data_IF_491868070921
#
_entry.id   IF_491868070921
#
_cell.length_a   1.000
_cell.length_b   1.000
_cell.length_c   1.000
_cell.angle_alpha   90.00
_cell.angle_beta   90.00
_cell.angle_gamma   90.00
#
_symmetry.space_group_name_H-M   'P 1'
#
loop_
_entity.id
_entity.type
_entity.pdbx_description
1 polymer ?
#
# COMPACT_ATOMS: atom_id res chain seq x y z
N UNK A 1 -1.85 -12.72 8.13
CA UNK A 1 -2.46 -11.38 7.64
C UNK A 1 -4.05 -11.37 8.20
N UNK A 2 -4.65 -10.62 8.75
CA UNK A 2 -5.78 -10.05 8.92
C UNK A 2 -6.83 -10.11 7.67
N UNK A 3 -7.54 -10.82 8.40
CA UNK A 3 -8.37 -11.38 6.96
C UNK A 3 -9.04 -10.05 6.34
N UNK A 4 -9.53 -8.91 7.31
CA UNK A 4 -9.84 -7.89 6.26
C UNK A 4 -9.04 -7.18 5.18
N UNK A 5 -7.33 -7.25 5.44
CA UNK A 5 -6.53 -7.30 4.61
C UNK A 5 -6.04 -7.86 4.00
N UNK A 6 -6.86 -9.31 3.87
CA UNK A 6 -6.20 -10.25 2.83
C UNK A 6 -7.55 -10.21 1.64
N UNK A 7 -8.64 -9.61 2.19
CA UNK A 7 -10.05 -9.54 1.26
C UNK A 7 -9.67 -8.24 -0.05
N UNK A 8 -8.95 -7.42 1.05
CA UNK A 8 -8.79 -6.24 -0.06
C UNK A 8 -7.90 -6.10 -1.04
N UNK A 9 -7.01 -7.50 -0.18
CA UNK A 9 -5.50 -7.58 -1.72
C UNK A 9 -6.02 -8.36 -2.60
N UNK A 10 -6.50 -9.49 -2.27
CA UNK A 10 -7.71 -10.18 -2.92
C UNK A 10 -8.13 -9.68 -3.93
N UNK A 11 -9.03 -8.47 -3.57
CA UNK A 11 -9.73 -7.58 -4.51
C UNK A 11 -9.01 -6.90 -5.36
N UNK A 12 -7.75 -6.15 -5.06
CA UNK A 12 -6.60 -5.29 -5.55
C UNK A 12 -6.28 -6.44 -6.58
N UNK A 13 -5.74 -7.53 -6.39
CA UNK A 13 -5.45 -8.60 -7.22
C UNK A 13 -6.09 -8.54 -8.69
N UNK A 14 -7.74 -9.18 -8.60
CA UNK A 14 -8.56 -9.35 -9.20
C UNK A 14 -8.91 -7.78 -10.11
N UNK A 15 -8.92 -7.16 -9.86
CA UNK A 15 -8.85 -5.62 -10.62
C UNK A 15 -7.43 -4.96 -11.24
N UNK A 16 -6.05 -5.85 -11.44
CA UNK A 16 -5.07 -5.98 -11.84
C UNK A 16 -4.93 -5.03 -12.98
N UNK A 17 -5.51 -5.11 -13.62
CA UNK A 17 -6.25 -5.03 -15.22
C UNK A 17 -6.47 -3.73 -15.91
N UNK A 18 -6.85 -2.86 -14.85
CA UNK A 18 -7.70 -1.59 -14.88
C UNK A 18 -6.88 -0.84 -13.63
N UNK A 19 -6.83 -1.21 -11.95
CA UNK A 19 -5.79 -0.93 -11.60
C UNK A 19 -4.25 -1.26 -10.81
N UNK A 20 -3.31 -1.21 -11.73
CA UNK A 20 -2.40 -2.14 -11.82
C UNK A 20 -1.60 -1.83 -10.58
N UNK A 21 -1.89 -0.97 -9.58
CA UNK A 21 -0.64 -0.32 -8.53
C UNK A 21 -1.16 -0.11 -7.37
N UNK A 22 -0.55 -0.34 -6.01
CA UNK A 22 -0.97 -0.30 -4.57
C UNK A 22 -0.02 1.07 -4.03
N UNK A 23 -0.85 1.71 -3.05
CA UNK A 23 0.40 3.00 -2.23
C UNK A 23 -0.55 2.38 -0.76
N UNK A 24 0.25 2.82 0.10
CA UNK A 24 -0.24 3.07 1.28
C UNK A 24 -0.97 4.33 1.68
N UNK A 25 -1.95 4.03 2.43
CA UNK A 25 -2.96 5.19 3.03
C UNK A 25 -2.39 5.25 4.59
N UNK A 26 -2.02 6.04 5.50
CA UNK A 26 -1.86 6.06 6.93
C UNK A 26 -2.92 6.51 7.51
N UNK A 27 -3.08 5.54 8.50
CA UNK A 27 -4.56 5.91 9.42
C UNK A 27 -4.69 6.84 10.30
N UNK A 28 -5.78 7.49 10.81
CA UNK A 28 -5.61 8.57 11.77
C UNK A 28 -5.07 7.94 13.21
N UNK A 29 -3.98 8.54 13.78
CA UNK A 29 -3.33 7.55 14.73
C UNK A 29 -2.83 8.67 15.81
N UNK A 30 -2.45 9.31 16.68
CA UNK A 30 -1.34 9.85 17.32
C UNK A 30 0.01 9.46 17.17
N UNK A 31 0.20 8.73 17.55
CA UNK A 31 1.72 7.60 16.97
C UNK A 31 2.04 7.04 15.62
N UNK A 32 2.96 7.13 15.18
CA UNK A 32 3.12 7.02 13.53
C UNK A 32 3.15 5.20 13.49
N UNK A 33 2.74 4.75 12.86
CA UNK A 33 2.94 3.39 12.62
C UNK A 33 4.31 3.12 12.00
N UNK A 34 4.70 2.40 13.26
CA UNK A 34 6.38 2.09 12.56
C UNK A 34 6.75 1.22 11.63
N UNK A 35 5.88 0.43 11.00
CA UNK A 35 6.29 -0.36 10.02
C UNK A 35 5.59 0.50 8.22
N UNK A 36 5.08 1.16 8.69
CA UNK A 36 4.27 1.75 6.74
C UNK A 36 4.96 2.71 6.85
N UNK A 37 4.87 3.79 7.58
CA UNK A 37 5.62 5.17 7.83
C UNK A 37 6.65 5.57 7.17
N UNK A 38 7.70 4.95 7.10
CA UNK A 38 9.00 5.12 6.44
C UNK A 38 8.69 4.69 5.38
N UNK A 39 7.89 3.90 4.79
CA UNK A 39 7.50 3.80 3.16
C UNK A 39 6.26 4.54 2.58
N UNK A 40 5.94 5.97 3.34
CA UNK A 40 4.72 7.10 2.94
C UNK A 40 5.20 7.12 1.51
N UNK A 41 3.69 7.33 1.05
CA UNK A 41 4.45 7.20 -0.78
C UNK A 41 4.98 6.11 -1.55
N UNK A 42 5.36 4.65 -1.34
CA UNK A 42 5.37 4.21 -1.67
C UNK A 42 4.33 3.56 -2.49
N UNK A 43 4.57 3.01 -3.73
CA UNK A 43 3.64 2.86 -4.85
C UNK A 43 4.35 1.45 -5.67
N UNK A 44 3.86 0.44 -5.62
CA UNK A 44 4.96 -0.77 -6.06
C UNK A 44 2.96 -1.46 -7.03
N UNK A 45 3.54 -2.59 -7.90
CA UNK A 45 2.72 -2.95 -8.53
C UNK A 45 1.62 -4.01 -7.51
N UNK A 46 0.47 -4.34 -7.81
CA UNK A 46 -0.38 -5.11 -6.86
C UNK A 46 -0.02 -6.33 -6.89
N UNK A 47 0.83 -6.64 -7.47
CA UNK A 47 1.41 -8.61 -7.21
C UNK A 47 2.59 -8.21 -6.54
N UNK A 48 3.30 -7.28 -6.17
CA UNK A 48 4.85 -7.11 -5.82
C UNK A 48 4.38 -7.65 -3.62
N UNK A 49 5.86 -8.51 -3.81
CA UNK A 49 5.94 -9.15 -2.55
C UNK A 49 6.06 -8.31 -1.22
N UNK A 50 6.03 -6.97 -1.17
CA UNK A 50 5.97 -5.97 -0.17
C UNK A 50 4.90 -5.95 0.27
N UNK A 51 3.38 -6.56 -0.21
CA UNK A 51 2.11 -6.36 -0.07
C UNK A 51 1.98 -7.78 1.33
N UNK A 52 2.21 -8.84 0.56
CA UNK A 52 2.70 -10.01 1.69
C UNK A 52 3.60 -10.13 2.87
N UNK A 53 4.73 -9.41 2.58
CA UNK A 53 5.93 -9.12 3.76
C UNK A 53 5.58 -8.12 4.50
N UNK A 54 4.50 -7.07 4.56
CA UNK A 54 4.43 -5.82 4.83
C UNK A 54 2.77 -5.81 5.04
N UNK A 55 2.44 -6.61 5.46
CA UNK A 55 0.69 -6.70 5.84
C UNK A 55 0.00 -5.18 6.79
N UNK A 56 -0.99 -4.76 6.03
CA UNK A 56 -1.69 -3.68 7.18
C UNK A 56 -2.32 -4.30 8.03
N UNK A 57 -2.10 -3.87 9.43
CA UNK A 57 -3.19 -4.15 10.70
C UNK A 57 -3.32 -5.48 11.43
N UNK A 58 -1.54 -5.77 11.47
CA UNK A 58 -1.28 -6.52 12.21
C UNK A 58 -1.20 -6.61 13.41
N UNK A 59 -1.09 -5.40 14.08
CA UNK A 59 -1.05 -4.97 15.13
C UNK A 59 -2.36 -4.22 15.26
N UNK A 60 -2.66 -4.07 16.70
CA UNK A 60 -3.96 -3.05 16.87
C UNK A 60 -3.42 -1.32 17.10
N UNK A 61 -1.86 -1.44 16.95
CA UNK A 61 -1.28 -0.10 16.77
C UNK A 61 -1.31 0.37 15.67
N UNK A 62 -1.64 -0.35 14.47
CA UNK A 62 -1.42 0.04 13.37
C UNK A 62 -3.09 0.36 12.47
N UNK A 63 -3.34 1.40 12.00
CA UNK A 63 -4.52 1.78 11.33
C UNK A 63 -4.41 2.17 9.78
N UNK A 64 -2.95 1.62 8.78
CA UNK A 64 -2.65 1.91 7.76
C UNK A 64 -3.94 1.07 7.04
N UNK A 65 -3.86 1.34 5.43
CA UNK A 65 -4.44 0.45 4.44
C UNK A 65 -3.50 0.78 3.20
N UNK A 66 -4.21 -0.37 2.21
CA UNK A 66 -3.19 -0.12 1.09
C UNK A 66 -4.77 0.98 0.34
N UNK A 67 -4.54 1.39 -0.87
CA UNK A 67 -5.22 2.43 -2.25
C UNK A 67 -4.82 2.04 -3.42
N UNK A 68 -5.65 1.22 -4.39
CA UNK A 68 -5.57 1.13 -6.13
C UNK A 68 -4.78 2.20 -6.57
N UNK A 69 -4.41 2.24 -7.40
CA UNK A 69 -3.69 3.18 -8.27
C UNK A 69 -3.67 2.73 -9.65
N UNK A 70 -4.50 3.96 -10.45
CA UNK A 70 -4.56 3.48 -12.15
C UNK A 70 -2.82 3.99 -12.64
N UNK A 71 -3.02 3.38 -14.07
CA UNK A 71 -1.76 3.69 -14.60
C UNK A 71 -1.61 5.40 -14.95
N UNK A 72 -2.47 5.68 -14.76
CA UNK A 72 -2.96 7.27 -15.28
C UNK A 72 -2.33 8.12 -13.97
N UNK A 73 -3.00 7.78 -13.25
CA UNK A 73 -2.61 8.13 -11.89
C UNK A 73 -1.07 7.92 -11.32
N UNK A 74 -0.74 6.82 -11.41
CA UNK A 74 0.61 6.68 -11.00
C UNK A 74 1.82 7.19 -12.00
N UNK A 75 1.52 7.43 -13.31
CA UNK A 75 1.90 8.56 -14.05
C UNK A 75 2.48 10.17 -13.56
N UNK A 76 1.25 9.98 -12.70
CA UNK A 76 1.65 11.92 -12.26
C UNK A 76 1.75 11.60 -10.59
N UNK A 77 1.57 10.72 -9.77
CA UNK A 77 2.45 10.46 -8.52
C UNK A 77 3.89 10.48 -9.15
N UNK A 78 4.34 9.19 -10.17
CA UNK A 78 5.71 9.47 -10.06
C UNK A 78 6.57 10.92 -10.32
N UNK A 79 5.78 11.42 -11.26
CA UNK A 79 5.81 13.36 -11.74
C UNK A 79 5.74 14.21 -10.21
N UNK A 80 4.92 14.30 -9.61
CA UNK A 80 5.47 14.76 -8.07
C UNK A 80 6.49 13.95 -7.40
N UNK A 81 6.76 12.70 -7.32
CA UNK A 81 7.54 11.98 -6.81
C UNK A 81 7.15 10.94 -6.05
N UNK A 82 7.47 9.67 -6.44
CA UNK A 82 7.07 8.62 -5.54
C UNK A 82 8.54 7.32 -4.59
N UNK A 83 8.00 6.87 -3.95
CA UNK A 83 9.21 5.76 -3.39
C UNK A 83 8.45 4.38 -4.37
N UNK A 84 9.47 4.14 -4.91
CA UNK A 84 9.37 2.96 -6.25
C UNK A 84 9.96 1.53 -5.86
N UNK A 85 10.86 1.81 -4.31
CA UNK A 85 11.25 0.96 -3.21
C UNK A 85 11.18 0.95 -2.63
N UNK A 86 11.40 -0.23 -1.43
CA UNK A 86 10.72 -0.22 -0.17
C UNK A 86 12.03 0.50 0.65
N UNK A 87 11.68 1.30 1.57
CA UNK A 87 13.16 2.13 2.45
C UNK A 87 13.66 0.80 3.69
N UNK A 88 14.86 0.33 4.16
CA UNK A 88 15.29 -0.89 5.02
C UNK A 88 14.80 -0.24 5.99
#
# INVERSE_FOLDING_TARGET
MNEHYEQKLKQALRQKSVMPYLTIILGPTKEQCPVHTKNKGLVLPVDDRYWTEFPMRETSACRCSIRQVSKYEYQKLKAEGVLEVPVD
#
